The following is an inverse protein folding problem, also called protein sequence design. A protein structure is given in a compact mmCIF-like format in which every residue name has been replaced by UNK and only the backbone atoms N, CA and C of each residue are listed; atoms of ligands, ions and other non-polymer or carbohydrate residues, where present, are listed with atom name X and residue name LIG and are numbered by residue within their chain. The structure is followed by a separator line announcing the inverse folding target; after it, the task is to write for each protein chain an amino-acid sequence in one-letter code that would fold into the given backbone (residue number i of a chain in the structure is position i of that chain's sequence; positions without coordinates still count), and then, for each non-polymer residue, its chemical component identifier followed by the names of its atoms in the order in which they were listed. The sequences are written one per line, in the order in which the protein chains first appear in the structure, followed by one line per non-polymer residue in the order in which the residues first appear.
data_IF_450205696844
#
_entry.id   IF_450205696844
#
_cell.length_a   1.000
_cell.length_b   1.000
_cell.length_c   1.000
_cell.angle_alpha   90.00
_cell.angle_beta   90.00
_cell.angle_gamma   90.00
#
_symmetry.space_group_name_H-M   'P 1'
#
loop_
_entity.id
_entity.type
_entity.pdbx_description
1 polymer ?
#
# COMPACT_ATOMS: atom_id res chain seq x y z
N UNK A 1 -26.98 0.26 3.78
CA UNK A 1 -26.16 0.78 2.87
C UNK A 1 -24.76 -0.50 2.97
N UNK A 2 -24.62 -0.92 1.94
CA UNK A 2 -23.39 -2.55 1.84
C UNK A 2 -21.95 -1.67 1.12
N UNK A 3 -21.35 -1.78 2.11
CA UNK A 3 -19.70 -1.58 1.49
C UNK A 3 -18.43 -2.45 1.06
N UNK A 4 -18.97 -3.91 1.50
CA UNK A 4 -17.72 -4.47 1.70
C UNK A 4 -16.68 -4.74 0.18
N UNK A 5 -16.71 -3.84 -0.73
CA UNK A 5 -15.82 -3.85 -2.00
C UNK A 5 -14.80 -2.64 -1.82
N UNK A 6 -14.84 -1.85 -0.62
CA UNK A 6 -14.75 -0.57 -0.32
C UNK A 6 -12.98 -0.81 0.15
N UNK A 7 -13.11 -2.28 1.04
CA UNK A 7 -11.49 -2.12 1.49
C UNK A 7 -11.35 -3.93 0.80
N UNK A 8 -10.05 -4.06 0.51
CA UNK A 8 -9.89 -5.43 -0.12
C UNK A 8 -10.37 -6.15 -1.17
N UNK A 9 -10.70 -5.39 -1.86
CA UNK A 9 -11.29 -5.80 -3.53
C UNK A 9 -12.71 -6.69 -3.23
N UNK A 10 -12.45 -7.98 -3.78
CA UNK A 10 -13.78 -9.04 -3.53
C UNK A 10 -13.47 -9.90 -2.13
N UNK A 11 -12.39 -9.27 -1.35
CA UNK A 11 -12.49 -10.42 0.37
C UNK A 11 -13.25 -9.71 0.75
N UNK A 12 -14.38 -10.43 1.56
CA UNK A 12 -14.85 -10.29 2.69
C UNK A 12 -14.45 -10.26 3.82
N UNK A 13 -13.85 -8.62 4.07
CA UNK A 13 -12.71 -8.35 5.19
C UNK A 13 -13.83 -7.58 5.99
N UNK A 14 -14.94 -6.62 5.19
CA UNK A 14 -15.65 -6.17 6.69
C UNK A 14 -16.98 -6.80 7.27
N UNK A 15 -17.19 -7.53 6.40
CA UNK A 15 -17.66 -8.59 7.31
C UNK A 15 -17.21 -9.72 8.43
N UNK A 16 -15.97 -10.15 7.93
CA UNK A 16 -15.62 -10.87 8.86
C UNK A 16 -15.23 -9.86 9.68
N UNK A 17 -14.61 -8.84 9.74
CA UNK A 17 -14.43 -7.97 11.50
C UNK A 17 -15.50 -7.39 12.12
N UNK A 18 -16.46 -7.36 11.23
CA UNK A 18 -18.15 -6.89 11.85
C UNK A 18 -18.26 -8.33 13.20
N UNK A 19 -18.18 -9.98 12.32
CA UNK A 19 -18.18 -11.13 12.94
C UNK A 19 -17.52 -11.13 14.14
N UNK A 20 -16.28 -10.63 14.04
CA UNK A 20 -15.25 -11.40 15.08
C UNK A 20 -15.84 -9.64 16.25
N UNK A 21 -16.27 -8.98 16.00
CA UNK A 21 -16.67 -7.98 16.83
C UNK A 21 -17.99 -8.31 17.64
N UNK A 22 -19.14 -8.62 17.04
CA UNK A 22 -20.07 -9.13 17.22
C UNK A 22 -19.94 -10.34 17.87
N UNK A 23 -19.15 -11.45 18.05
CA UNK A 23 -19.05 -12.44 18.61
C UNK A 23 -17.99 -12.14 20.08
N UNK A 24 -17.57 -10.67 20.51
CA UNK A 24 -17.10 -10.61 21.67
C UNK A 24 -15.31 -10.42 21.40
N UNK A 25 -15.13 -10.66 20.29
CA UNK A 25 -13.65 -10.52 19.91
C UNK A 25 -13.17 -9.17 19.94
N UNK A 26 -11.73 -8.95 20.06
CA UNK A 26 -10.91 -7.78 20.03
C UNK A 26 -9.59 -7.64 18.85
N UNK A 27 -10.04 -6.63 17.79
CA UNK A 27 -9.15 -6.14 17.03
C UNK A 27 -7.81 -5.40 17.98
N UNK A 28 -6.92 -5.56 18.39
CA UNK A 28 -5.48 -4.87 18.77
C UNK A 28 -4.80 -4.40 17.79
N UNK A 29 -4.47 -4.99 16.41
CA UNK A 29 -3.74 -4.81 15.50
C UNK A 29 -4.29 -5.10 13.74
N UNK A 30 -3.92 -4.30 13.00
CA UNK A 30 -4.40 -4.64 11.69
C UNK A 30 -3.15 -4.41 10.74
N UNK A 31 -2.39 -5.37 9.80
CA UNK A 31 -1.75 -4.88 9.00
C UNK A 31 -2.29 -5.24 7.49
N UNK A 32 -2.05 -4.90 6.62
CA UNK A 32 -2.73 -4.58 5.17
C UNK A 32 -2.01 -4.59 4.02
N UNK A 33 -2.08 -5.33 2.98
CA UNK A 33 -1.85 -4.68 1.42
C UNK A 33 -3.15 -4.47 1.08
N UNK A 34 -3.22 -3.68 0.50
CA UNK A 34 -4.45 -2.77 0.61
C UNK A 34 -4.66 -2.11 -1.31
N UNK A 35 -3.67 -2.18 -1.81
CA UNK A 35 -3.37 -1.86 -3.23
C UNK A 35 -2.52 -2.92 -4.21
N UNK A 36 -4.22 -3.10 -5.11
CA UNK A 36 -3.82 -3.90 -6.14
C UNK A 36 -2.32 -3.02 -7.15
N UNK A 37 -2.42 -2.22 -7.43
CA UNK A 37 -1.58 -1.11 -8.37
C UNK A 37 -0.31 -1.36 -7.62
N UNK A 38 -0.20 -0.78 -6.15
CA UNK A 38 0.89 -0.96 -5.59
C UNK A 38 1.78 -2.00 -5.64
N UNK A 39 0.87 -3.08 -5.07
CA UNK A 39 1.67 -4.10 -5.07
C UNK A 39 2.21 -4.80 -6.41
N UNK A 40 1.24 -4.65 -7.43
CA UNK A 40 2.29 -4.94 -8.95
C UNK A 40 3.50 -4.04 -9.09
N UNK A 41 3.21 -3.06 -8.85
CA UNK A 41 4.52 -2.62 -8.99
C UNK A 41 5.61 -2.74 -8.22
N UNK A 42 5.56 -2.93 -6.94
CA UNK A 42 6.75 -3.00 -5.97
C UNK A 42 6.94 -5.21 -6.01
N UNK A 43 5.81 -5.82 -6.67
CA UNK A 43 6.09 -7.02 -7.43
C UNK A 43 6.76 -7.16 -8.49
N UNK A 44 7.06 -6.20 -9.27
CA UNK A 44 7.81 -6.12 -10.33
C UNK A 44 8.81 -5.44 -10.48
N UNK A 45 8.86 -4.60 -9.44
CA UNK A 45 10.46 -3.28 -9.42
C UNK A 45 11.63 -4.46 -8.85
N UNK A 46 13.05 -4.09 -9.72
CA UNK A 46 13.69 -4.97 -9.62
C UNK A 46 14.75 -4.90 -10.60
N UNK A 47 15.60 -6.13 -10.46
CA UNK A 47 16.91 -5.72 -11.36
C UNK A 47 17.11 -5.56 -12.83
N UNK A 48 15.97 -6.39 -13.25
CA UNK A 48 15.95 -6.39 -14.57
C UNK A 48 14.92 -4.92 -15.24
N UNK A 49 13.60 -4.31 -14.25
CA UNK A 49 13.21 -3.35 -14.11
C UNK A 49 13.08 -2.62 -13.75
N UNK A 50 13.54 -0.92 -14.46
CA UNK A 50 13.08 -0.03 -13.38
C UNK A 50 11.74 0.83 -12.99
N UNK A 51 11.65 1.77 -11.60
CA UNK A 51 10.43 1.78 -11.18
C UNK A 51 10.15 2.68 -12.08
N UNK A 52 10.62 3.56 -12.82
CA UNK A 52 9.64 4.46 -13.62
C UNK A 52 9.25 3.32 -14.97
N UNK A 53 9.62 2.57 -15.26
CA UNK A 53 9.19 1.05 -16.42
C UNK A 53 8.18 0.16 -15.51
N UNK A 54 8.40 0.45 -14.78
CA UNK A 54 7.17 -0.73 -14.03
C UNK A 54 5.80 0.04 -13.57
N UNK A 55 6.08 1.38 -13.08
CA UNK A 55 5.08 2.09 -12.75
C UNK A 55 4.20 2.86 -14.40
N UNK A 56 5.14 2.98 -15.25
CA UNK A 56 4.55 3.14 -16.73
C UNK A 56 3.78 1.92 -17.09
N UNK A 57 4.33 0.54 -17.13
CA UNK A 57 3.65 -0.30 -17.12
C UNK A 57 2.60 -1.01 -16.79
N UNK A 58 2.47 -0.54 -15.37
CA UNK A 58 1.21 -0.74 -14.16
C UNK A 58 -0.01 0.34 -15.17
N UNK A 59 0.48 1.64 -15.87
CA UNK A 59 -0.66 2.13 -16.19
C UNK A 59 -1.26 1.76 -17.66
N UNK A 60 0.00 1.19 -18.41
CA UNK A 60 -0.25 0.48 -19.77
C UNK A 60 -1.54 -0.56 -19.82
N UNK A 61 -1.22 -1.48 -18.43
CA UNK A 61 -2.39 -2.47 -17.78
C UNK A 61 -3.35 -1.88 -17.05
N UNK A 62 -3.82 -1.06 -17.21
CA UNK A 62 -4.68 -0.31 -16.68
C UNK A 62 -4.91 -0.82 -14.95
N UNK A 63 -3.85 -0.94 -14.15
CA UNK A 63 -3.67 -1.05 -13.28
C UNK A 63 -3.49 -0.14 -12.15
N UNK A 64 -3.37 1.50 -12.58
CA UNK A 64 -3.09 2.99 -12.23
C UNK A 64 -4.36 3.52 -12.29
N UNK A 65 -4.69 4.67 -11.91
CA UNK A 65 -5.79 5.84 -12.29
C UNK A 65 -4.91 6.31 -13.51
N UNK A 66 -5.21 7.37 -14.42
CA UNK A 66 -4.98 7.97 -15.67
C UNK A 66 -3.77 8.85 -15.20
N UNK A 67 -3.81 9.48 -13.51
CA UNK A 67 -2.47 9.75 -13.01
C UNK A 67 -2.14 9.46 -12.12
N UNK A 68 -1.03 8.33 -12.16
CA UNK A 68 -0.49 7.21 -10.88
C UNK A 68 -0.26 7.97 -9.97
N UNK A 69 0.02 9.15 -9.77
CA UNK A 69 0.56 9.58 -8.39
C UNK A 69 -0.81 9.38 -7.25
N UNK A 70 -1.81 9.52 -8.00
CA UNK A 70 -3.08 9.09 -6.92
C UNK A 70 -3.05 7.69 -6.57
N UNK A 71 -2.35 6.63 -7.34
CA UNK A 71 -2.12 5.36 -6.51
C UNK A 71 -1.06 5.29 -6.03
N UNK A 72 -0.14 5.74 -5.80
CA UNK A 72 1.70 6.65 -5.44
C UNK A 72 1.58 7.29 -4.63
N UNK A 73 0.66 7.80 -4.04
CA UNK A 73 -0.17 8.89 -2.64
C UNK A 73 -0.07 8.01 -1.73
N UNK A 74 -0.42 6.87 -2.16
CA UNK A 74 -0.40 5.97 -0.30
C UNK A 74 -2.51 6.46 0.05
N UNK A 75 -2.80 7.39 -0.55
CA UNK A 75 -4.18 8.45 0.16
C UNK A 75 -5.50 7.05 0.38
N UNK A 76 -5.47 6.52 -1.46
CA UNK A 76 -6.51 5.73 -1.09
C UNK A 76 -6.33 4.20 0.18
N UNK A 77 -5.03 4.09 0.43
CA UNK A 77 -4.61 2.64 1.05
C UNK A 77 -4.52 3.98 2.90
N UNK A 78 -4.87 4.48 2.90
CA UNK A 78 -5.22 5.58 4.25
C UNK A 78 -6.41 5.55 4.48
N UNK A 79 -7.30 5.59 3.35
CA UNK A 79 -8.85 5.16 3.58
C UNK A 79 -9.39 3.77 3.76
N UNK A 80 -8.84 3.09 2.65
CA UNK A 80 -9.14 1.77 3.26
C UNK A 80 -8.77 1.14 4.84
N UNK A 81 -7.64 1.85 5.24
CA UNK A 81 -7.40 1.44 6.64
C UNK A 81 -8.10 1.79 7.61
N UNK A 82 -8.57 3.35 7.47
CA UNK A 82 -9.41 3.81 8.10
C UNK A 82 -10.57 3.26 8.50
N UNK A 83 -11.40 2.91 7.11
CA UNK A 83 -12.92 2.02 7.41
C UNK A 83 -12.41 0.63 8.49
N UNK A 84 -10.86 -0.17 8.00
CA UNK A 84 -11.28 -1.29 9.15
C UNK A 84 -10.98 -0.71 10.14
N UNK A 85 -9.82 0.21 10.69
CA UNK A 85 -10.34 0.70 12.24
C UNK A 85 -11.47 1.06 12.84
N UNK A 86 -12.27 1.69 12.21
CA UNK A 86 -13.63 2.38 12.45
C UNK A 86 -14.56 0.96 12.58
N UNK A 87 -15.15 -0.01 11.69
CA UNK A 87 -15.36 -1.16 11.89
C UNK A 87 -15.02 -2.29 13.20
N UNK A 88 -13.84 -1.84 13.13
CA UNK A 88 -12.92 -2.71 14.77
C UNK A 88 -13.65 -2.02 16.04
N UNK A 89 -14.05 -0.82 15.60
CA UNK A 89 -14.69 0.29 17.05
C UNK A 89 -13.95 1.04 17.58
N UNK A 90 -12.99 1.30 16.78
CA UNK A 90 -11.84 2.22 17.05
C UNK A 90 -12.61 3.60 16.67
N UNK A 91 -12.70 5.31 16.84
CA UNK A 91 -12.78 6.13 16.86
C UNK A 91 -11.59 6.64 15.82
N UNK A 92 -11.43 6.90 15.04
CA UNK A 92 -9.95 7.84 14.32
C UNK A 92 -10.64 8.40 13.14
N UNK A 93 -9.84 9.41 12.70
CA UNK A 93 -9.80 10.32 11.46
C UNK A 93 -8.39 9.87 10.44
N UNK A 94 -8.73 10.61 9.12
CA UNK A 94 -8.12 10.60 8.22
C UNK A 94 -6.82 11.54 8.54
N UNK A 95 -7.12 12.27 9.41
CA UNK A 95 -5.88 13.15 9.50
C UNK A 95 -4.96 12.71 10.87
N UNK A 96 -5.41 11.44 11.56
CA UNK A 96 -4.64 10.51 12.70
C UNK A 96 -3.87 9.74 12.18
N UNK A 97 -4.14 9.62 10.78
CA UNK A 97 -3.33 8.20 9.99
C UNK A 97 -1.80 9.11 9.47
N UNK A 98 -0.76 8.33 9.83
CA UNK A 98 0.28 8.59 9.40
C UNK A 98 0.52 8.07 8.07
N UNK A 99 0.93 9.11 6.95
CA UNK A 99 1.40 8.57 4.97
C UNK A 99 2.74 9.01 5.24
N UNK A 100 3.17 7.85 5.11
CA UNK A 100 4.44 7.81 4.87
C UNK A 100 5.05 7.85 3.38
N UNK A 101 5.22 8.75 2.49
CA UNK A 101 5.51 8.96 1.50
C UNK A 101 6.73 8.29 1.07
N UNK A 102 7.14 7.50 0.18
CA UNK A 102 8.05 6.54 -0.46
C UNK A 102 8.69 7.70 -1.86
N UNK A 103 7.71 8.56 -2.44
CA UNK A 103 8.43 9.00 -3.40
C UNK A 103 8.77 10.33 -2.95
N UNK A 104 10.01 10.92 -3.91
CA UNK A 104 10.80 12.28 -3.68
C UNK A 104 9.90 13.52 -3.87
N UNK A 105 9.73 13.96 -3.16
CA UNK A 105 8.63 15.48 -3.10
C UNK A 105 8.54 16.16 -4.29
N UNK A 106 9.44 16.23 -4.96
CA UNK A 106 9.45 16.72 -6.39
C UNK A 106 8.53 15.53 -7.27
N UNK A 107 9.14 14.49 -7.17
CA UNK A 107 7.63 13.70 -8.23
C UNK A 107 6.44 13.82 -7.67
N UNK A 108 6.08 14.24 -6.22
CA UNK A 108 4.54 14.37 -5.88
C UNK A 108 4.14 16.28 -6.61
N UNK A 109 5.14 16.78 -6.96
CA UNK A 109 4.73 18.40 -6.87
C UNK A 109 4.44 18.46 -8.61
N UNK A 110 4.85 17.42 -9.52
CA UNK A 110 4.73 17.81 -10.82
C UNK A 110 3.57 18.01 -11.24
N UNK A 111 2.96 18.37 -12.02
CA UNK A 111 1.77 18.85 -12.59
C UNK A 111 1.09 18.35 -13.89
N UNK A 112 1.80 17.50 -14.80
CA UNK A 112 1.05 16.53 -15.50
C UNK A 112 2.18 15.14 -15.36
N UNK A 113 1.66 14.20 -16.00
CA UNK A 113 1.97 12.91 -16.22
C UNK A 113 3.48 13.00 -16.55
N UNK A 114 3.59 13.75 -17.83
CA UNK A 114 5.23 13.82 -18.90
C UNK A 114 5.99 14.42 -17.84
N UNK A 115 5.75 15.26 -16.48
CA UNK A 115 6.64 15.83 -16.13
C UNK A 115 6.92 14.43 -14.44
N UNK A 116 5.98 14.15 -14.45
CA UNK A 116 5.78 13.10 -13.02
C UNK A 116 7.04 11.86 -13.82
N UNK A 117 6.69 11.46 -14.84
CA UNK A 117 7.73 10.13 -15.45
C UNK A 117 9.15 10.95 -15.55
N UNK A 118 9.13 11.73 -16.12
CA UNK A 118 10.40 12.63 -16.05
C UNK A 118 11.26 12.79 -15.15
N UNK A 119 10.60 12.92 -13.58
CA UNK A 119 10.66 12.83 -12.11
C UNK A 119 11.05 11.51 -11.70
N UNK A 120 10.96 10.83 -12.16
CA UNK A 120 10.91 9.25 -11.89
C UNK A 120 12.12 9.24 -12.56
N UNK A 121 12.57 9.27 -13.86
CA UNK A 121 13.87 9.48 -14.17
C UNK A 121 15.07 9.74 -13.43
N UNK A 122 14.69 10.74 -13.33
CA UNK A 122 15.58 12.11 -12.57
C UNK A 122 16.07 11.43 -10.96
N UNK A 123 15.10 10.88 -10.28
CA UNK A 123 15.56 10.36 -8.93
C UNK A 123 15.73 8.63 -9.40
N UNK A 124 15.95 8.35 -9.88
CA UNK A 124 16.50 6.55 -10.28
C UNK A 124 16.95 6.22 -9.32
N UNK A 125 18.28 6.98 -8.84
CA UNK A 125 19.23 6.37 -7.50
C UNK A 125 18.55 6.41 -6.28
N UNK A 126 17.33 7.21 -5.99
CA UNK A 126 16.48 7.03 -4.61
C UNK A 126 15.90 5.53 -4.83
N UNK A 127 15.01 5.05 -5.97
CA UNK A 127 14.28 3.87 -6.05
C UNK A 127 15.64 2.57 -6.11
N UNK A 128 16.74 2.86 -6.89
CA UNK A 128 17.55 2.08 -6.78
C UNK A 128 17.94 1.47 -5.28
N UNK A 129 18.58 2.95 -4.42
CA UNK A 129 18.55 2.46 -3.29
C UNK A 129 17.59 2.05 -2.16
N UNK A 130 16.38 2.12 -2.53
CA UNK A 130 15.58 1.23 -1.88
C UNK A 130 15.45 -0.23 -2.27
N UNK A 131 16.14 -0.69 -3.93
CA UNK A 131 16.04 -1.85 -4.14
C UNK A 131 17.81 -2.64 -3.37
N UNK A 132 18.21 -1.97 -3.28
CA UNK A 132 19.45 -2.14 -2.73
C UNK A 132 19.10 -2.34 -1.32
N UNK A 133 18.55 -1.65 -0.69
CA UNK A 133 18.67 -2.02 0.71
C UNK A 133 17.61 -3.50 1.32
N UNK A 134 16.59 -3.30 0.63
CA UNK A 134 15.40 -4.54 0.41
C UNK A 134 16.84 -6.11 0.44
N UNK A 135 17.11 -5.80 -0.70
CA UNK A 135 18.07 -6.92 -1.26
C UNK A 135 19.30 -7.31 0.13
N UNK A 136 19.43 -6.59 0.78
CA UNK A 136 20.80 -6.53 1.39
C UNK A 136 20.08 -6.91 3.35
N UNK A 137 18.86 -6.56 2.95
CA UNK A 137 17.77 -6.79 4.75
C UNK A 137 17.61 -8.50 3.93
N UNK A 138 17.47 -8.99 2.79
CA UNK A 138 16.95 -10.14 2.28
C UNK A 138 15.46 -10.17 2.10
N UNK A 139 15.04 -8.81 2.07
CA UNK A 139 13.36 -8.47 2.46
C UNK A 139 12.82 -8.07 0.69
N UNK A 140 11.65 -8.07 1.15
CA UNK A 140 10.65 -7.56 -0.10
C UNK A 140 10.18 -6.35 0.03
N UNK A 141 9.97 -5.13 -1.28
CA UNK A 141 9.47 -4.37 -0.41
C UNK A 141 7.63 -3.96 -0.15
N UNK A 142 7.23 -3.71 -0.07
CA UNK A 142 5.26 -3.86 0.08
C UNK A 142 4.54 -2.60 0.63
N UNK A 143 3.58 -1.82 0.49
CA UNK A 143 3.50 -0.79 0.68
C UNK A 143 2.16 -1.26 1.67
N UNK A 144 2.62 -1.15 2.84
CA UNK A 144 1.28 -1.62 4.26
C UNK A 144 0.69 -0.75 4.42
N UNK A 145 -0.26 -1.13 4.95
CA UNK A 145 -1.08 -0.41 5.93
C UNK A 145 -0.84 -0.88 7.43
N UNK A 146 -0.94 -0.11 8.66
CA UNK A 146 -1.01 -0.69 9.58
C UNK A 146 -1.53 0.26 10.51
N UNK A 147 -2.07 -0.71 11.90
CA UNK A 147 -2.97 -0.05 13.19
C UNK A 147 -2.27 -0.53 14.06
N UNK A 148 -1.88 -0.40 15.17
CA UNK A 148 -1.39 -0.57 16.26
C UNK A 148 -1.45 0.18 17.74
N UNK A 149 -1.99 0.21 19.10
CA UNK A 149 -1.87 0.85 19.85
C UNK A 149 -2.50 2.11 19.70
N UNK A 150 -3.63 2.15 18.89
CA UNK A 150 -4.44 3.51 18.90
C UNK A 150 -3.34 4.07 17.67
N UNK A 151 -2.25 3.70 17.11
CA UNK A 151 -2.03 4.57 15.80
C UNK A 151 -2.16 3.70 14.69
N UNK A 152 -1.89 4.25 13.31
CA UNK A 152 -1.78 4.05 12.39
C UNK A 152 -0.83 5.08 11.46
N UNK A 153 -0.63 4.05 10.25
CA UNK A 153 0.32 4.46 9.52
C UNK A 153 0.13 4.02 7.76
N UNK A 154 0.36 4.35 6.86
CA UNK A 154 0.63 3.89 5.66
C UNK A 154 1.54 4.44 5.33
N UNK A 155 2.64 3.05 4.38
CA UNK A 155 4.20 3.47 4.00
C UNK A 155 4.68 2.13 3.26
N UNK A 156 5.85 2.34 2.60
CA UNK A 156 6.94 1.00 2.34
C UNK A 156 7.76 0.76 3.65
N UNK A 157 7.48 -0.41 3.00
CA UNK A 157 7.99 -1.59 4.22
C UNK A 157 8.78 -2.51 3.82
N UNK A 158 9.92 -2.52 4.41
CA UNK A 158 10.69 -4.27 4.08
C UNK A 158 9.97 -5.40 4.78
N UNK A 159 9.71 -5.88 4.10
CA UNK A 159 9.17 -7.34 4.30
C UNK A 159 9.86 -8.96 4.53
N UNK A 160 10.21 -9.23 5.50
CA UNK A 160 10.97 -10.31 5.75
C UNK A 160 10.48 -11.84 5.25
N UNK A 161 11.11 -12.48 5.11
CA UNK A 161 10.97 -13.99 4.84
C UNK A 161 9.59 -14.75 4.85
N UNK A 162 9.87 -14.49 6.38
CA UNK A 162 8.99 -15.28 7.45
C UNK A 162 7.50 -14.42 7.83
N UNK A 163 7.09 -13.29 7.22
CA UNK A 163 5.98 -12.45 7.14
C UNK A 163 5.16 -13.32 6.32
N UNK A 164 3.85 -12.84 6.05
CA UNK A 164 3.03 -13.31 5.55
C UNK A 164 3.00 -12.94 4.72
N UNK A 165 3.08 -11.03 4.37
CA UNK A 165 2.97 -10.78 3.25
C UNK A 165 4.26 -10.52 2.33
N UNK A 166 5.17 -11.47 2.32
CA UNK A 166 6.56 -12.15 1.77
C UNK A 166 6.11 -12.58 -0.05
N UNK A 167 5.12 -13.96 0.61
CA UNK A 167 4.78 -14.30 -0.45
C UNK A 167 3.63 -13.80 -1.66
N UNK A 168 3.03 -12.49 -1.00
CA UNK A 168 2.03 -12.10 -2.02
C UNK A 168 2.06 -11.62 -3.24
N UNK A 169 1.79 -12.27 -4.22
CA UNK A 169 1.91 -11.92 -6.03
C UNK A 169 1.36 -11.34 -6.35
N UNK A 170 1.51 -10.57 -7.76
CA UNK A 170 0.51 -9.87 -8.78
C UNK A 170 0.13 -8.76 -7.89
N UNK A 171 -1.32 -8.54 -7.85
CA UNK A 171 -2.47 -7.21 -7.28
C UNK A 171 -2.99 -7.62 -6.41
N UNK A 172 -2.86 -9.04 -5.43
CA UNK A 172 -3.75 -9.59 -3.91
C UNK A 172 -3.33 -8.58 -3.19
N UNK A 173 -4.64 -8.66 -2.85
CA UNK A 173 -4.89 -7.88 -1.14
C UNK A 173 -4.76 -8.95 -0.14
N UNK A 174 -4.12 -8.51 0.80
CA UNK A 174 -4.06 -9.11 2.14
C UNK A 174 -4.31 -8.77 3.30
N UNK A 175 -5.33 -8.98 4.45
CA UNK A 175 -5.51 -8.25 5.58
C UNK A 175 -4.90 -9.22 7.12
N UNK A 176 -4.45 -9.22 8.00
CA UNK A 176 -3.86 -10.13 9.29
C UNK A 176 -4.71 -8.66 10.40
N UNK A 177 -5.55 -9.82 11.29
CA UNK A 177 -6.00 -9.05 12.29
C UNK A 177 -5.60 -9.57 13.48
N UNK A 178 -5.23 -9.34 14.65
CA UNK A 178 -4.80 -9.52 15.49
C UNK A 178 -5.50 -9.20 17.08
#
# INVERSE_FOLDING_TARGET
FLFETNAGAGLPIIDTVKNLIASGDKVHKIQAVLSGSLNFIFNNFGPNYSFHDVVKEAGVQGFTEPDPKIDLSGVDVARKILILIRESGYQMEIEDIENLSFLPDECMKTNNNDDFFKSLLKNASHFEQLLKEANEKESRLKFVAQFENRKANVGLQFIAKDHPFYNIEGKDNIVLFY
#
